data_IF_626045524736
#
_entry.id   IF_626045524736
#
_cell.length_a   1.000
_cell.length_b   1.000
_cell.length_c   1.000
_cell.angle_alpha   90.00
_cell.angle_beta   90.00
_cell.angle_gamma   90.00
#
_symmetry.space_group_name_H-M   'P 1'
#
loop_
_entity.id
_entity.type
_entity.pdbx_description
1 polymer ?
#
# COMPACT_ATOMS: atom_id res chain seq x y z
N UNK A 1 7.07 9.92 0.69
CA UNK A 1 7.98 9.32 1.56
C UNK A 1 9.43 9.87 1.23
N UNK A 2 10.38 9.41 -0.30
CA UNK A 2 11.74 9.78 -0.09
C UNK A 2 12.20 11.40 0.40
N UNK A 3 10.99 12.19 0.32
CA UNK A 3 10.97 13.79 0.43
C UNK A 3 10.93 13.72 2.42
N UNK A 4 10.08 13.20 2.41
CA UNK A 4 9.53 13.53 4.23
C UNK A 4 11.27 12.42 4.67
N UNK A 5 11.52 11.46 4.20
CA UNK A 5 12.98 10.84 4.69
C UNK A 5 13.92 11.79 5.12
N UNK A 6 14.36 12.22 3.38
CA UNK A 6 15.44 13.42 3.52
C UNK A 6 15.36 14.45 4.45
N UNK A 7 13.86 14.86 5.00
CA UNK A 7 13.99 16.10 5.79
C UNK A 7 13.83 15.72 7.29
N UNK A 8 13.89 14.43 7.32
CA UNK A 8 14.27 14.03 8.90
C UNK A 8 15.23 13.74 9.33
N UNK A 9 16.21 14.28 10.08
CA UNK A 9 17.55 14.28 10.86
C UNK A 9 17.81 12.80 11.68
N UNK A 10 18.67 12.22 11.13
CA UNK A 10 19.08 10.94 11.50
C UNK A 10 17.67 9.97 11.50
N UNK A 11 16.83 9.88 10.65
CA UNK A 11 16.02 8.46 9.87
C UNK A 11 17.18 7.61 8.98
N UNK A 12 16.83 6.64 9.52
CA UNK A 12 17.37 5.23 9.04
C UNK A 12 16.25 4.34 8.38
N UNK A 13 16.46 4.33 7.39
CA UNK A 13 15.51 3.17 6.11
C UNK A 13 15.53 2.03 6.86
N UNK A 14 16.94 1.16 7.57
CA UNK A 14 16.52 -0.24 8.09
C UNK A 14 15.76 -0.28 9.49
N UNK A 15 16.32 1.12 10.61
CA UNK A 15 15.61 0.69 12.04
C UNK A 15 14.23 1.95 11.97
N UNK A 16 14.16 2.64 11.15
CA UNK A 16 13.00 3.59 11.32
C UNK A 16 11.55 2.74 10.19
N UNK A 17 10.30 2.96 10.66
CA UNK A 17 9.24 2.42 10.38
C UNK A 17 8.99 3.22 9.06
N UNK A 18 8.60 3.11 7.93
CA UNK A 18 7.99 4.16 6.85
C UNK A 18 6.88 5.16 7.87
N UNK A 19 6.04 4.03 8.57
CA UNK A 19 5.39 5.52 9.80
C UNK A 19 6.17 6.29 10.73
N UNK A 20 6.83 5.93 11.34
CA UNK A 20 7.61 6.89 11.56
C UNK A 20 7.78 8.79 11.32
N UNK A 21 7.98 8.21 9.79
CA UNK A 21 7.36 9.72 9.04
C UNK A 21 6.71 10.44 9.59
N UNK A 22 5.36 9.56 9.82
CA UNK A 22 4.06 10.41 10.20
C UNK A 22 3.85 11.65 11.68
N UNK A 23 5.25 10.49 12.37
CA UNK A 23 5.31 11.47 14.09
C UNK A 23 6.78 12.16 14.01
N UNK A 24 7.60 12.41 12.91
CA UNK A 24 8.86 13.22 12.88
C UNK A 24 8.52 14.75 12.80
N UNK A 25 9.70 15.34 12.75
CA UNK A 25 9.83 16.89 12.94
C UNK A 25 8.96 17.08 11.54
N UNK A 26 8.70 18.83 11.59
CA UNK A 26 8.08 19.27 10.88
C UNK A 26 9.31 19.29 9.80
N UNK A 27 8.90 19.60 8.66
CA UNK A 27 7.66 18.91 7.60
C UNK A 27 7.81 17.69 6.92
N UNK A 28 8.61 16.51 7.73
CA UNK A 28 8.12 15.39 7.10
C UNK A 28 6.71 14.32 7.83
N UNK A 29 6.30 14.89 8.85
CA UNK A 29 5.20 14.97 9.51
C UNK A 29 3.85 14.83 8.41
N UNK A 30 3.78 15.84 8.29
CA UNK A 30 3.11 16.82 7.79
C UNK A 30 2.80 16.28 5.84
N UNK A 31 3.91 16.10 5.31
CA UNK A 31 4.61 15.88 4.18
C UNK A 31 4.13 13.74 3.76
N UNK A 32 4.55 12.70 4.98
CA UNK A 32 4.07 11.63 5.12
C UNK A 32 2.84 11.22 5.42
N UNK A 33 2.09 11.87 6.40
CA UNK A 33 0.08 12.01 6.78
C UNK A 33 -0.63 12.50 5.68
N UNK A 34 -0.31 13.66 5.04
CA UNK A 34 -1.52 14.64 3.77
C UNK A 34 -0.76 13.30 2.35
N UNK A 35 0.34 12.89 2.25
CA UNK A 35 0.48 11.79 1.11
C UNK A 35 -0.13 10.81 1.03
N UNK A 36 -0.04 10.27 2.42
CA UNK A 36 -1.08 9.00 2.52
C UNK A 36 -2.25 9.38 2.41
N UNK A 37 -3.18 10.17 3.23
CA UNK A 37 -4.28 10.31 3.15
C UNK A 37 -5.05 10.49 1.86
N UNK A 38 -3.81 11.76 0.77
CA UNK A 38 -4.27 11.97 -0.66
C UNK A 38 -4.13 10.50 -1.58
N UNK A 39 -3.29 9.36 -1.27
CA UNK A 39 -3.24 8.29 -1.85
C UNK A 39 -4.29 7.35 -1.52
N UNK A 40 -4.51 7.36 -0.34
CA UNK A 40 -5.82 6.65 -0.01
C UNK A 40 -7.12 7.10 -0.66
N UNK A 41 -7.57 8.52 -0.48
CA UNK A 41 -8.70 8.94 -1.58
C UNK A 41 -8.73 8.83 -3.09
N UNK A 42 -7.30 8.90 -4.05
CA UNK A 42 -7.01 8.14 -4.99
C UNK A 42 -7.66 7.03 -5.30
N UNK A 43 -6.99 5.62 -4.58
CA UNK A 43 -7.68 4.33 -4.27
C UNK A 43 -8.79 4.17 -4.48
N UNK A 44 -9.65 4.80 -3.41
CA UNK A 44 -10.79 4.58 -3.02
C UNK A 44 -11.70 5.57 -4.41
N UNK A 45 -11.08 6.06 -5.14
CA UNK A 45 -11.66 6.92 -5.95
C UNK A 45 -12.29 6.00 -7.21
N UNK A 46 -10.19 5.72 -7.46
CA UNK A 46 -10.26 4.61 -8.80
C UNK A 46 -11.42 3.29 -8.12
N UNK A 47 -11.41 2.61 -7.12
CA UNK A 47 -12.03 1.42 -6.81
C UNK A 47 -13.30 1.54 -7.40
N UNK A 48 -13.61 3.03 -6.83
CA UNK A 48 -15.51 3.38 -6.58
C UNK A 48 -15.70 3.34 -8.06
N UNK A 49 -14.61 4.17 -9.40
CA UNK A 49 -15.16 4.50 -10.84
C UNK A 49 -15.29 2.89 -11.33
N UNK A 50 -14.05 1.69 -10.64
CA UNK A 50 -13.69 0.37 -11.85
C UNK A 50 -14.48 -0.37 -11.34
N UNK A 51 -14.93 -0.08 -9.87
CA UNK A 51 -16.52 -1.17 -9.37
C UNK A 51 -17.55 -1.05 -10.48
N UNK A 52 -18.11 0.19 -10.60
CA UNK A 52 -19.29 0.49 -11.20
C UNK A 52 -18.85 0.12 -12.73
N UNK A 53 -18.10 -0.11 -13.41
CA UNK A 53 -17.61 -0.47 -14.39
C UNK A 53 -17.65 -2.34 -14.71
N UNK A 54 -16.77 -2.86 -13.25
CA UNK A 54 -16.60 -4.27 -13.31
C UNK A 54 -16.79 -4.73 -11.86
N UNK A 55 -18.37 -4.74 -11.27
CA UNK A 55 -18.80 -4.98 -10.60
C UNK A 55 -18.72 -6.27 -10.03
N UNK A 56 -17.84 -7.38 -10.77
CA UNK A 56 -17.48 -8.99 -10.37
C UNK A 56 -16.58 -9.02 -10.27
N UNK A 57 -15.55 -8.29 -10.01
CA UNK A 57 -14.05 -8.24 -9.27
C UNK A 57 -14.19 -8.10 -8.19
N UNK A 58 -13.46 -9.37 -7.39
CA UNK A 58 -13.50 -8.78 -6.00
C UNK A 58 -12.40 -7.81 -5.67
N UNK A 59 -11.18 -8.13 -6.64
CA UNK A 59 -10.00 -7.50 -5.89
C UNK A 59 -10.52 -5.89 -6.14
N UNK A 60 -10.92 -5.32 -6.80
CA UNK A 60 -11.65 -3.89 -6.70
C UNK A 60 -12.28 -3.60 -5.57
N UNK A 61 -13.18 -4.09 -4.55
CA UNK A 61 -13.81 -4.22 -3.34
C UNK A 61 -11.95 -4.37 -2.44
N UNK A 62 -11.62 -5.31 -2.49
CA UNK A 62 -10.21 -5.05 -1.69
C UNK A 62 -9.15 -3.82 -1.62
N UNK A 63 -9.12 -3.49 -2.91
CA UNK A 63 -8.35 -2.30 -3.34
C UNK A 63 -8.98 -0.76 -2.59
N UNK A 64 -10.58 -0.88 -2.91
CA UNK A 64 -11.41 0.00 -1.81
C UNK A 64 -10.95 0.44 -0.31
N UNK A 65 -11.05 -0.97 0.06
CA UNK A 65 -11.06 -1.30 1.44
C UNK A 65 -9.61 -0.79 1.91
N UNK A 66 -8.52 -1.50 0.89
CA UNK A 66 -7.25 -1.25 1.55
C UNK A 66 -7.22 0.58 1.56
N UNK A 67 -7.90 1.32 0.02
CA UNK A 67 -7.45 2.63 -0.09
C UNK A 67 -8.32 3.76 1.53
N UNK A 68 -9.26 2.85 2.03
CA UNK A 68 -9.68 3.62 3.33
C UNK A 68 -8.51 3.08 4.55
N UNK A 69 -8.06 1.97 4.33
CA UNK A 69 -7.01 1.92 5.51
C UNK A 69 -5.67 2.61 5.34
N UNK A 70 -5.48 2.72 4.17
CA UNK A 70 -4.22 4.01 3.62
C UNK A 70 -4.54 5.72 4.18
N UNK A 71 -6.03 5.66 3.98
CA UNK A 71 -6.51 7.18 4.52
C UNK A 71 -6.50 6.99 6.16
N UNK A 72 -6.65 6.38 6.69
CA UNK A 72 -6.84 6.25 8.42
C UNK A 72 -5.47 6.22 8.42
N UNK A 73 -4.45 5.48 8.02
CA UNK A 73 -2.73 5.36 8.13
C UNK A 73 -2.72 7.27 8.41
N UNK A 74 -2.68 7.64 7.80
CA UNK A 74 -2.38 9.42 7.30
C UNK A 74 -3.41 10.04 8.46
N UNK A 75 -4.21 9.51 8.80
CA UNK A 75 -5.28 10.44 9.70
C UNK A 75 -5.20 10.25 11.17
N UNK A 76 -4.75 8.86 11.75
CA UNK A 76 -4.26 8.05 12.72
C UNK A 76 -2.33 8.32 12.84
N UNK A 77 -1.34 8.86 13.18
CA UNK A 77 -0.56 8.33 13.52
C UNK A 77 -0.03 7.68 14.16
N UNK A 78 1.25 7.36 14.44
CA UNK A 78 1.47 6.44 14.49
C UNK A 78 1.77 6.13 16.20
N UNK A 79 1.63 7.10 16.81
CA UNK A 79 1.46 7.87 18.35
C UNK A 79 0.15 7.23 18.85
N UNK A 80 -1.10 7.17 17.99
CA UNK A 80 -2.46 6.84 18.34
C UNK A 80 -2.06 5.25 18.65
N UNK A 81 -1.42 4.45 18.47
CA UNK A 81 -1.40 3.19 19.03
C UNK A 81 -2.37 2.05 18.04
N UNK A 82 -3.37 1.63 18.96
CA UNK A 82 -4.26 0.67 18.45
C UNK A 82 -4.81 1.12 16.98
N UNK A 83 -5.13 2.32 16.46
CA UNK A 83 -6.41 2.59 15.66
C UNK A 83 -5.59 2.70 14.33
N UNK A 84 -3.71 3.29 14.52
CA UNK A 84 -2.79 3.32 13.49
C UNK A 84 -2.85 1.63 13.20
N UNK A 85 -2.36 1.21 14.06
CA UNK A 85 -2.22 -0.35 13.89
C UNK A 85 -3.20 -0.90 13.05
N UNK A 86 -4.42 -0.79 13.41
CA UNK A 86 -5.46 -1.43 12.64
C UNK A 86 -5.06 -0.69 11.26
N UNK A 87 -5.09 0.31 10.92
CA UNK A 87 -5.17 0.97 9.62
C UNK A 87 -4.33 0.21 9.21
N UNK A 88 -3.02 0.32 8.96
CA UNK A 88 -1.80 -0.27 8.47
C UNK A 88 -2.21 -1.71 8.09
N UNK A 89 -2.83 -2.34 9.39
CA UNK A 89 -3.13 -4.03 8.88
C UNK A 89 -4.07 -3.98 8.18
N UNK A 90 -5.30 -3.61 7.63
CA UNK A 90 -6.41 -3.12 6.55
C UNK A 90 -5.74 -3.04 5.54
N UNK A 91 -4.56 -2.34 5.25
CA UNK A 91 -3.77 -1.79 3.96
C UNK A 91 -3.25 -2.80 3.44
N UNK A 92 -2.47 -3.25 4.41
CA UNK A 92 -1.16 -3.71 4.20
C UNK A 92 -2.05 -5.85 4.11
N UNK A 93 -2.62 -5.96 4.43
CA UNK A 93 -3.66 -7.58 4.56
C UNK A 93 -4.55 -7.35 3.29
N UNK A 94 -5.14 -6.42 3.56
CA UNK A 94 -6.37 -6.53 2.25
C UNK A 94 -5.65 -6.51 1.01
N UNK A 95 -5.06 -4.95 1.19
CA UNK A 95 -3.99 -4.62 -0.41
C UNK A 95 -3.63 -6.13 -0.91
N UNK A 96 -2.24 -6.66 0.13
CA UNK A 96 -1.88 -7.83 -0.74
C UNK A 96 -2.33 -8.92 -1.57
N UNK A 97 -3.67 -9.11 -0.48
CA UNK A 97 -5.07 -10.44 -1.09
C UNK A 97 -5.70 -9.89 -2.43
N UNK A 98 -5.77 -8.43 -2.45
CA UNK A 98 -6.15 -7.55 -3.90
C UNK A 98 -5.31 -7.43 -5.05
N UNK A 99 -3.73 -7.86 -3.99
CA UNK A 99 -3.05 -7.98 -5.59
C UNK A 99 -2.86 -9.28 -5.87
N UNK A 100 -3.21 -9.89 -5.02
CA UNK A 100 -2.88 -11.48 -5.61
C UNK A 100 -3.95 -12.10 -6.53
N UNK A 101 -5.24 -11.61 -6.04
CA UNK A 101 -6.76 -11.76 -6.57
C UNK A 101 -6.89 -11.65 -7.93
N UNK A 102 -5.94 -9.75 -8.10
CA UNK A 102 -6.29 -9.18 -9.36
C UNK A 102 -5.57 -10.39 -10.28
N UNK A 103 -4.74 -11.18 -9.58
CA UNK A 103 -3.95 -11.72 -10.77
C UNK A 103 -4.50 -13.12 -11.40
N UNK A 104 -5.71 -13.20 -11.72
CA UNK A 104 -6.28 -13.95 -12.02
C UNK A 104 -7.37 -13.30 -13.16
N UNK A 105 -7.69 -11.53 -13.09
CA UNK A 105 -8.07 -10.98 -14.50
C UNK A 105 -7.12 -10.53 -15.07
N UNK A 106 -5.78 -10.41 -14.92
CA UNK A 106 -5.19 -9.49 -15.74
C UNK A 106 -4.26 -11.05 -16.66
N UNK A 107 -4.04 -10.46 -17.90
CA UNK A 107 -3.74 -11.30 -19.08
C UNK A 107 -1.62 -10.62 -18.81
N UNK A 108 -1.13 -11.95 -18.84
CA UNK A 108 0.55 -12.22 -18.66
C UNK A 108 1.11 -10.93 -19.80
N UNK A 109 2.19 -10.49 -19.04
CA UNK A 109 2.76 -10.60 -17.62
C UNK A 109 2.43 -10.08 -16.57
N UNK A 110 1.52 -9.07 -17.02
CA UNK A 110 0.92 -8.67 -15.56
C UNK A 110 0.48 -9.52 -14.44
N UNK A 111 -0.73 -10.40 -15.21
CA UNK A 111 -0.83 -11.31 -14.18
C UNK A 111 0.48 -11.74 -12.89
N UNK A 112 1.38 -12.14 -13.34
CA UNK A 112 2.34 -12.66 -12.66
C UNK A 112 2.77 -11.76 -11.37
N UNK A 113 3.12 -10.31 -11.85
CA UNK A 113 4.04 -9.64 -11.28
C UNK A 113 2.46 -9.12 -10.34
N UNK A 114 1.48 -9.03 -10.46
CA UNK A 114 0.53 -8.94 -9.55
C UNK A 114 0.57 -9.38 -8.01
N UNK A 115 0.56 -11.01 -8.86
CA UNK A 115 0.49 -11.95 -8.06
C UNK A 115 2.03 -11.62 -6.93
N UNK A 116 2.93 -11.32 -7.62
CA UNK A 116 4.54 -11.54 -6.63
C UNK A 116 4.12 -10.19 -5.68
N UNK A 117 3.80 -8.87 -6.20
CA UNK A 117 4.00 -8.00 -5.26
C UNK A 117 2.75 -8.46 -3.63
N UNK A 118 1.86 -9.03 -4.02
CA UNK A 118 0.68 -9.40 -3.43
C UNK A 118 1.56 -10.41 -2.34
N UNK A 119 2.18 -11.66 -2.89
CA UNK A 119 2.86 -12.69 -2.38
C UNK A 119 4.01 -11.86 -1.50
N UNK A 120 5.03 -11.04 -1.98
CA UNK A 120 6.00 -10.25 -1.40
C UNK A 120 5.22 -9.35 0.30
N UNK A 121 4.05 -8.96 -0.08
CA UNK A 121 3.57 -7.87 0.57
C UNK A 121 3.08 -8.81 2.17
N UNK A 122 2.36 -10.15 1.66
CA UNK A 122 2.15 -11.10 2.48
C UNK A 122 2.86 -11.45 3.55
N UNK A 123 3.95 -11.91 2.73
CA UNK A 123 5.26 -12.80 3.62
C UNK A 123 6.10 -11.57 4.19
N UNK A 124 6.52 -10.61 3.83
CA UNK A 124 6.90 -9.23 4.38
C UNK A 124 6.26 -8.86 5.90
N UNK A 125 4.85 -8.86 5.91
CA UNK A 125 3.51 -8.52 6.97
C UNK A 125 3.65 -9.66 7.82
N UNK A 126 3.62 -11.09 7.65
CA UNK A 126 3.95 -12.36 8.29
C UNK A 126 5.35 -11.75 8.99
N UNK A 127 6.80 -11.51 8.74
CA UNK A 127 7.62 -11.07 8.95
C UNK A 127 8.01 -9.94 10.24
N UNK A 128 7.44 -8.69 9.67
CA UNK A 128 7.05 -7.20 10.34
C UNK A 128 6.45 -8.12 11.69
N UNK A 129 5.11 -9.00 11.51
CA UNK A 129 4.22 -9.45 12.84
C UNK A 129 5.15 -10.34 13.92
N UNK A 130 6.27 -10.73 13.26
CA UNK A 130 6.82 -11.84 14.02
C UNK A 130 7.80 -11.46 14.48
N UNK A 131 8.53 -9.78 14.25
CA UNK A 131 9.64 -9.35 14.62
C UNK A 131 10.91 -10.20 13.83
N UNK A 132 11.01 -10.62 13.10
CA UNK A 132 12.00 -11.73 12.46
C UNK A 132 12.51 -10.73 11.51
N UNK A 133 13.16 -9.55 11.36
CA UNK A 133 13.83 -8.68 10.48
C UNK A 133 14.71 -9.39 9.73
N UNK A 134 15.55 -10.06 10.73
CA UNK A 134 16.99 -10.50 10.44
C UNK A 134 17.87 -8.87 9.76
N UNK A 135 18.84 -9.18 8.78
CA UNK A 135 19.73 -8.21 8.37
C UNK A 135 18.90 -6.47 7.69
N UNK A 136 17.73 -6.74 6.96
CA UNK A 136 16.82 -5.99 6.34
C UNK A 136 16.25 -4.88 7.43
N UNK A 137 16.16 -5.03 8.48
CA UNK A 137 15.81 -4.64 9.72
C UNK A 137 14.21 -4.23 9.69
N UNK A 138 13.29 -3.73 10.21
CA UNK A 138 11.65 -3.44 10.66
C UNK A 138 11.56 -2.35 9.51
N UNK A 139 12.09 -1.24 9.53
CA UNK A 139 11.83 -0.15 8.17
C UNK A 139 12.01 -0.86 6.86
N UNK A 140 13.09 -1.41 6.69
CA UNK A 140 13.14 -2.13 5.68
C UNK A 140 12.19 -3.56 5.02
N UNK A 141 11.29 -4.11 6.12
CA UNK A 141 10.57 -5.03 5.69
C UNK A 141 9.40 -4.42 5.25
N UNK A 142 9.15 -3.33 6.43
CA UNK A 142 7.60 -2.72 6.25
C UNK A 142 7.81 -1.70 4.61
N UNK A 143 9.01 -1.60 4.10
CA UNK A 143 9.17 -1.04 2.82
C UNK A 143 8.58 -2.28 1.65
N UNK A 144 8.98 -3.31 1.84
CA UNK A 144 8.68 -5.05 1.09
C UNK A 144 7.35 -4.91 1.44
N UNK A 145 7.22 -4.44 2.23
CA UNK A 145 5.37 -4.23 1.96
C UNK A 145 4.64 -3.31 1.00
N UNK A 146 4.97 -1.75 1.87
CA UNK A 146 4.37 -0.42 0.87
C UNK A 146 4.80 -0.01 -0.71
N UNK A 147 6.06 -0.78 -1.00
CA UNK A 147 6.41 -0.51 -1.92
C UNK A 147 5.50 -1.22 -3.29
N UNK A 148 5.74 -2.08 -2.51
CA UNK A 148 4.93 -3.40 -4.07
C UNK A 148 3.89 -3.06 -4.05
N UNK A 149 2.54 -2.52 -2.97
CA UNK A 149 1.56 -2.46 -3.25
C UNK A 149 1.06 -0.79 -3.80
N UNK A 150 2.40 0.39 -3.59
CA UNK A 150 2.05 1.21 -3.93
C UNK A 150 2.52 1.07 -5.85
N UNK A 151 3.48 0.21 -6.06
CA UNK A 151 3.59 0.08 -7.77
C UNK A 151 2.85 -0.65 -8.35
N UNK A 152 2.02 -1.73 -7.37
CA UNK A 152 1.09 -2.41 -7.75
C UNK A 152 -0.04 -1.74 -8.19
N UNK A 153 -0.59 -0.77 -7.42
CA UNK A 153 -1.39 0.71 -7.84
C UNK A 153 -1.02 1.11 -9.08
N UNK A 154 -0.13 1.67 -9.42
CA UNK A 154 0.00 2.64 -9.97
C UNK A 154 0.45 1.92 -11.90
N UNK A 155 0.82 0.67 -11.57
CA UNK A 155 1.26 0.03 -13.14
C UNK A 155 -0.27 -0.56 -13.25
N UNK A 156 -1.19 -0.46 -12.13
CA UNK A 156 -2.45 -1.11 -12.80
C UNK A 156 -3.24 0.03 -13.64
N UNK A 157 -2.78 1.42 -12.96
CA UNK A 157 -3.37 2.78 -13.68
C UNK A 157 -2.83 2.34 -15.11
N UNK A 158 -1.65 2.42 -15.54
CA UNK A 158 -0.74 2.13 -16.62
C UNK A 158 -1.50 0.78 -17.61
N UNK A 159 -1.58 0.01 -16.73
CA UNK A 159 -2.38 -1.11 -17.33
C UNK A 159 -3.44 -0.84 -18.30
N UNK A 160 -4.50 -0.39 -16.94
CA UNK A 160 -6.06 0.16 -17.64
C UNK A 160 -5.66 1.25 -19.24
N UNK A 161 -4.31 2.26 -19.08
CA UNK A 161 -4.53 2.74 -20.44
C UNK A 161 -3.85 1.73 -21.39
N UNK A 162 -3.64 1.11 -21.54
CA UNK A 162 -3.03 0.56 -22.97
C UNK A 162 -4.68 -0.75 -23.21
N UNK A 163 -5.29 -1.14 -22.33
CA UNK A 163 -6.70 -1.99 -22.90
C UNK A 163 -7.72 -1.17 -22.27
N UNK A 164 -8.13 0.05 -23.04
CA UNK A 164 -8.98 1.25 -22.17
C UNK A 164 -10.31 0.79 -22.54
N UNK A 165 -11.08 -0.17 -23.51
CA UNK A 165 -12.23 -0.76 -24.40
C UNK A 165 -12.44 -2.22 -23.83
N UNK A 166 -11.54 -2.93 -23.77
CA UNK A 166 -11.78 -4.49 -23.57
C UNK A 166 -12.47 -4.37 -21.91
N UNK A 167 -13.67 -5.06 -21.88
CA UNK A 167 -13.84 -5.69 -20.43
C UNK A 167 -12.82 -6.63 -19.97
N UNK A 168 -12.50 -6.63 -18.34
CA UNK A 168 -11.73 -7.19 -17.84
C UNK A 168 -11.53 -8.87 -18.17
N UNK A 169 -10.85 -9.59 -18.62
CA UNK A 169 -11.46 -11.28 -18.90
C UNK A 169 -11.94 -11.71 -17.52
#
# INVERSE_FOLDING_TARGET
>A
MITAEALYPGYSVKTNYISDLGVGPWPSDILFNGSTIVFGLCVCAAAFILIQKHSNKPFLYGMGIAGIGAFFVGVFPETTGFPHVLAAGITFLVGSLAAIEAGRWFKSPYRYLSILMGIIGITSLFILITDTYGAVGPGGIERLIAYPLALWILSYGGYLMNEPDEPLP
#
